data_IF_307853551387
#
_entry.id   IF_307853551387
#
_cell.length_a   1.000
_cell.length_b   1.000
_cell.length_c   1.000
_cell.angle_alpha   90.00
_cell.angle_beta   90.00
_cell.angle_gamma   90.00
#
_symmetry.space_group_name_H-M   'P 1'
#
loop_
_entity.id
_entity.type
_entity.pdbx_description
1 polymer ?
#
# COMPACT_ATOMS: atom_id res chain seq x y z
N UNK A 1 -10.89 0.48 49.73
CA UNK A 1 -9.06 0.62 49.07
C UNK A 1 -9.18 1.86 48.41
N UNK A 2 -8.24 3.13 48.67
CA UNK A 2 -8.43 3.77 47.72
C UNK A 2 -7.34 3.38 46.46
N UNK A 3 -7.58 3.68 45.23
CA UNK A 3 -6.69 3.40 43.72
C UNK A 3 -5.65 4.37 43.69
N UNK A 4 -4.69 3.62 43.99
CA UNK A 4 -3.48 4.40 43.45
C UNK A 4 -3.03 5.22 42.47
N UNK A 5 -3.46 5.59 41.29
CA UNK A 5 -3.13 5.69 40.02
C UNK A 5 -2.94 7.50 39.96
N UNK A 6 -1.56 7.65 40.60
CA UNK A 6 -1.21 8.78 40.77
C UNK A 6 0.99 9.03 40.18
N UNK A 7 1.16 8.02 39.42
CA UNK A 7 2.29 7.90 39.23
C UNK A 7 2.77 8.42 37.48
N UNK A 8 1.77 8.57 36.56
CA UNK A 8 1.93 8.42 35.53
C UNK A 8 1.68 9.81 34.58
N UNK A 9 1.46 10.70 35.55
CA UNK A 9 1.09 11.74 35.05
C UNK A 9 2.43 13.00 34.22
N UNK A 10 3.44 12.29 34.53
CA UNK A 10 4.72 12.62 34.28
C UNK A 10 5.96 12.02 33.18
N UNK A 11 4.71 10.99 32.14
CA UNK A 11 5.58 10.97 31.19
C UNK A 11 5.96 11.77 29.80
N UNK A 12 7.19 12.11 29.79
CA UNK A 12 6.60 13.40 28.42
C UNK A 12 6.76 12.42 27.57
N UNK A 13 5.83 12.56 26.32
CA UNK A 13 5.66 12.04 25.68
C UNK A 13 6.60 11.77 24.58
N UNK A 14 6.41 10.53 23.95
CA UNK A 14 7.75 10.18 23.36
C UNK A 14 7.52 10.73 21.77
N UNK A 15 9.12 11.37 21.43
CA UNK A 15 9.32 12.13 21.03
C UNK A 15 8.67 11.63 19.43
N UNK A 16 9.12 9.97 19.07
CA UNK A 16 8.48 9.03 18.02
C UNK A 16 7.78 8.31 18.44
N UNK A 17 6.45 7.95 17.50
CA UNK A 17 5.98 6.64 17.66
C UNK A 17 6.81 5.21 17.64
N UNK A 18 6.88 4.16 18.94
CA UNK A 18 8.22 3.32 18.56
C UNK A 18 6.98 2.30 17.40
N UNK A 19 7.86 1.55 16.81
CA UNK A 19 7.20 0.86 15.42
C UNK A 19 6.57 -0.50 16.35
N UNK A 20 5.18 -1.07 15.65
CA UNK A 20 4.80 -2.11 15.95
C UNK A 20 4.07 -2.01 18.00
N UNK A 21 4.28 -1.06 17.84
CA UNK A 21 3.36 -0.66 19.20
C UNK A 21 2.24 -0.68 19.22
N UNK A 22 1.04 -1.18 20.01
CA UNK A 22 -0.29 -1.40 20.39
C UNK A 22 -0.74 0.26 20.17
N UNK A 23 -1.71 0.40 19.40
CA UNK A 23 -1.98 1.70 19.31
C UNK A 23 -3.67 1.79 20.27
N UNK A 24 -3.50 0.61 21.01
CA UNK A 24 -5.29 1.04 21.42
C UNK A 24 -6.56 0.32 21.04
N UNK A 25 -6.16 0.32 19.68
CA UNK A 25 -7.03 -0.70 19.29
C UNK A 25 -6.83 -1.99 18.92
N UNK A 26 -7.39 -2.98 18.69
CA UNK A 26 -7.25 -4.49 18.64
C UNK A 26 -7.33 -4.61 17.30
N UNK A 27 -5.75 -5.51 17.11
CA UNK A 27 -4.92 -5.73 15.62
C UNK A 27 -4.45 -4.35 14.66
N UNK A 28 -4.42 -3.23 15.58
CA UNK A 28 -3.78 -2.51 14.98
C UNK A 28 -2.85 -1.83 15.28
N UNK A 29 -1.23 -1.93 15.21
CA UNK A 29 -0.16 -1.63 15.65
C UNK A 29 0.59 -0.94 14.89
N UNK A 30 1.52 0.45 15.77
CA UNK A 30 2.27 1.71 14.52
C UNK A 30 3.03 1.19 13.88
N UNK A 31 2.38 2.35 12.38
CA UNK A 31 3.16 1.49 11.38
C UNK A 31 4.25 2.46 11.58
N UNK A 32 6.03 2.04 11.20
CA UNK A 32 7.11 2.30 11.28
C UNK A 32 7.42 3.81 10.56
N UNK A 33 7.19 3.55 8.90
CA UNK A 33 6.82 4.76 8.47
C UNK A 33 5.61 5.02 7.79
N UNK A 34 4.75 6.09 7.96
CA UNK A 34 3.52 6.18 7.60
C UNK A 34 3.68 7.35 6.57
N UNK A 35 4.28 7.88 6.69
CA UNK A 35 4.35 9.14 5.53
C UNK A 35 4.60 8.26 4.07
N UNK A 36 5.73 8.14 3.82
CA UNK A 36 6.24 7.32 2.52
C UNK A 36 5.27 6.55 1.91
N UNK A 37 4.49 5.23 3.00
CA UNK A 37 3.20 4.27 2.89
C UNK A 37 2.07 5.34 2.26
N UNK A 38 1.76 6.17 2.55
CA UNK A 38 0.30 7.00 2.72
C UNK A 38 0.61 7.72 0.98
N UNK A 39 2.38 8.27 1.30
CA UNK A 39 2.03 8.94 -0.84
C UNK A 39 2.21 7.83 -1.39
N UNK A 40 2.95 6.93 -1.29
CA UNK A 40 2.36 5.24 -2.26
C UNK A 40 0.94 5.07 -2.30
N UNK A 41 0.26 4.93 -1.00
CA UNK A 41 -0.87 4.61 -1.40
C UNK A 41 -1.87 5.75 -2.67
N UNK A 42 -1.48 7.12 -2.38
CA UNK A 42 -2.38 8.09 -2.83
C UNK A 42 -1.61 8.15 -4.31
N UNK A 43 -0.74 8.03 -4.68
CA UNK A 43 -0.04 8.08 -5.94
C UNK A 43 -0.67 7.02 -6.84
N UNK A 44 -0.66 5.85 -6.03
CA UNK A 44 -0.78 4.88 -6.66
C UNK A 44 -2.02 4.69 -7.14
N UNK A 45 -3.25 5.25 -6.00
CA UNK A 45 -4.80 5.26 -6.58
C UNK A 45 -4.55 6.57 -7.60
N UNK A 46 -4.57 7.25 -7.42
CA UNK A 46 -4.17 8.89 -8.40
C UNK A 46 -3.74 7.68 -9.97
N UNK A 47 -2.67 7.15 -9.85
CA UNK A 47 -2.55 6.21 -11.39
C UNK A 47 -3.47 5.54 -11.25
N UNK A 48 -4.02 4.76 -11.19
CA UNK A 48 -5.35 3.33 -11.32
C UNK A 48 -6.76 4.56 -11.63
N UNK A 49 -7.02 5.64 -11.04
CA UNK A 49 -8.47 6.49 -11.08
C UNK A 49 -7.93 7.04 -12.77
N UNK A 50 -6.93 6.65 -13.11
CA UNK A 50 -6.69 7.46 -14.78
C UNK A 50 -7.59 6.72 -15.57
N UNK A 51 -7.80 5.31 -15.64
CA UNK A 51 -8.85 4.32 -16.20
C UNK A 51 -9.91 4.41 -16.15
N UNK A 52 -10.42 4.80 -14.84
CA UNK A 52 -11.63 5.25 -15.11
C UNK A 52 -12.05 6.92 -15.90
N UNK A 53 -13.52 7.14 -16.20
CA UNK A 53 -13.60 8.38 -17.23
C UNK A 53 -14.00 9.25 -16.24
N UNK A 54 -13.31 10.62 -16.72
CA UNK A 54 -13.51 11.82 -16.40
C UNK A 54 -14.72 12.37 -15.89
N UNK A 55 -15.92 12.37 -16.90
CA UNK A 55 -17.46 12.23 -16.37
C UNK A 55 -18.09 11.01 -15.08
N UNK A 56 -17.02 10.44 -14.29
CA UNK A 56 -17.26 9.90 -13.73
C UNK A 56 -17.37 9.90 -12.08
N UNK A 57 -18.64 10.82 -10.88
CA UNK A 57 -18.74 10.89 -9.87
C UNK A 57 -17.73 10.21 -9.62
N UNK A 58 -17.96 9.11 -9.33
CA UNK A 58 -16.75 8.39 -8.50
C UNK A 58 -15.45 8.58 -8.49
N UNK A 59 -14.40 9.18 -9.70
CA UNK A 59 -13.35 9.38 -10.06
C UNK A 59 -13.28 11.22 -9.85
N UNK A 60 -14.10 12.19 -9.99
CA UNK A 60 -14.12 13.06 -9.35
C UNK A 60 -13.93 13.50 -7.64
N UNK A 61 -14.90 12.40 -7.07
CA UNK A 61 -14.81 12.78 -5.58
C UNK A 61 -13.60 12.35 -4.76
N UNK A 62 -13.03 10.79 -5.75
CA UNK A 62 -11.86 9.84 -4.93
C UNK A 62 -10.20 10.89 -5.43
N UNK A 63 -10.65 11.30 -6.82
CA UNK A 63 -9.28 12.35 -6.72
C UNK A 63 -9.24 13.50 -6.10
N UNK A 64 -10.29 14.29 -5.76
CA UNK A 64 -10.46 15.71 -5.04
C UNK A 64 -10.07 15.11 -3.21
N UNK A 65 -10.49 14.15 -2.80
CA UNK A 65 -10.10 13.73 -1.44
C UNK A 65 -9.02 13.29 -1.55
N UNK A 66 -8.06 12.11 -2.32
CA UNK A 66 -6.95 11.59 -2.48
C UNK A 66 -5.58 12.67 -2.66
N UNK A 67 -6.36 13.91 -3.54
CA UNK A 67 -5.22 15.01 -3.26
C UNK A 67 -5.09 16.16 -2.44
N UNK A 68 -6.17 16.28 -2.03
CA UNK A 68 -6.03 16.59 -0.62
C UNK A 68 -5.51 16.20 0.70
N UNK A 69 -5.64 14.88 0.36
CA UNK A 69 -4.91 13.96 1.71
C UNK A 69 -3.43 14.10 1.70
N UNK A 70 -3.22 13.95 -0.13
CA UNK A 70 -1.51 13.82 -0.23
C UNK A 70 -1.27 14.87 -0.08
N UNK A 71 -1.66 16.39 -0.38
CA UNK A 71 -1.16 17.98 -0.11
C UNK A 71 -0.82 18.00 1.49
N UNK A 72 -2.03 17.53 2.11
CA UNK A 72 -1.58 17.43 3.80
C UNK A 72 -0.21 16.67 4.18
N UNK A 73 -0.03 15.38 3.53
CA UNK A 73 1.24 14.48 4.21
C UNK A 73 2.52 15.24 3.70
N UNK A 74 2.23 15.59 2.48
CA UNK A 74 3.53 16.15 1.58
C UNK A 74 3.77 17.66 2.61
N UNK A 75 2.66 18.38 3.25
CA UNK A 75 3.03 19.18 3.92
C UNK A 75 3.96 19.45 5.34
N UNK A 76 4.03 18.14 5.57
CA UNK A 76 4.56 17.81 6.37
C UNK A 76 5.81 16.69 6.16
N UNK A 77 6.39 17.56 6.93
CA UNK A 77 8.26 17.25 6.76
C UNK A 77 8.92 16.12 7.80
N UNK A 78 10.02 15.72 8.14
CA UNK A 78 10.37 14.99 9.07
C UNK A 78 11.71 15.59 9.32
N UNK A 79 12.36 16.38 10.73
CA UNK A 79 13.11 16.89 11.09
C UNK A 79 14.24 15.58 9.86
N UNK A 80 15.21 16.60 9.24
CA UNK A 80 16.47 16.35 8.31
C UNK A 80 16.23 15.37 7.45
N UNK A 81 14.36 15.67 6.47
CA UNK A 81 14.22 15.57 5.47
C UNK A 81 15.37 15.36 4.29
N UNK A 82 15.71 17.01 4.37
CA UNK A 82 16.69 17.79 3.37
C UNK A 82 17.81 16.70 3.00
N UNK A 83 18.29 16.84 4.34
CA UNK A 83 20.13 15.93 4.36
C UNK A 83 19.67 14.80 3.86
N UNK A 84 18.76 13.74 3.91
CA UNK A 84 18.39 12.67 3.78
C UNK A 84 18.17 12.37 2.50
N UNK A 85 17.67 13.39 1.65
CA UNK A 85 17.12 13.64 0.37
C UNK A 85 18.36 13.71 -0.96
N UNK A 86 19.30 14.74 -0.07
CA UNK A 86 20.30 15.35 -0.83
C UNK A 86 21.21 13.70 -0.92
N UNK A 87 21.60 13.03 0.58
CA UNK A 87 22.41 11.70 0.08
C UNK A 87 21.28 10.48 -0.91
N UNK A 88 20.13 10.55 -1.06
CA UNK A 88 19.57 9.64 -2.15
C UNK A 88 19.80 9.92 -3.37
N UNK A 89 19.61 11.28 -3.43
CA UNK A 89 20.27 11.69 -4.96
C UNK A 89 21.46 11.45 -5.06
N UNK A 90 22.16 11.55 -4.47
CA UNK A 90 23.79 11.34 -4.51
C UNK A 90 24.00 9.83 -4.86
N UNK A 91 23.33 8.95 -3.95
CA UNK A 91 23.56 7.54 -3.85
C UNK A 91 22.67 7.12 -5.92
N UNK A 92 21.52 7.77 -5.89
CA UNK A 92 21.23 7.56 -7.66
C UNK A 92 21.89 7.99 -8.34
N UNK A 93 22.27 8.92 -8.79
CA UNK A 93 23.34 9.59 -9.23
C UNK A 93 24.83 9.14 -9.62
N UNK A 94 24.52 8.19 -8.15
CA UNK A 94 26.19 7.29 -8.77
C UNK A 94 26.17 5.89 -9.39
N UNK A 95 24.49 5.58 -9.40
CA UNK A 95 24.44 4.30 -10.19
C UNK A 95 23.04 4.56 -10.67
N UNK A 96 22.50 5.06 -11.58
CA UNK A 96 21.57 5.30 -12.44
C UNK A 96 21.25 3.94 -13.22
N UNK A 97 22.06 2.86 -13.41
CA UNK A 97 21.67 1.85 -13.90
C UNK A 97 20.89 0.83 -13.09
N UNK A 98 21.25 0.82 -11.74
CA UNK A 98 20.67 0.16 -10.54
C UNK A 98 19.13 0.12 -10.14
N UNK A 99 19.20 1.72 -9.96
CA UNK A 99 17.92 2.34 -9.94
C UNK A 99 16.74 2.70 -10.78
N UNK A 100 17.10 2.31 -12.56
CA UNK A 100 16.07 2.57 -13.23
C UNK A 100 15.29 1.21 -13.19
N UNK A 101 15.36 0.02 -12.90
CA UNK A 101 14.55 -1.08 -12.17
C UNK A 101 13.41 -0.78 -11.51
N UNK A 102 13.42 0.33 -10.49
CA UNK A 102 12.92 0.47 -9.63
C UNK A 102 12.05 1.74 -9.56
N UNK A 103 12.21 2.45 -11.07
CA UNK A 103 11.79 3.95 -11.06
C UNK A 103 10.09 3.13 -11.66
N UNK A 104 9.15 3.87 -11.12
CA UNK A 104 8.00 3.78 -12.18
C UNK A 104 7.68 4.84 -13.20
N UNK A 105 6.93 4.59 -13.90
CA UNK A 105 6.42 5.56 -14.72
C UNK A 105 6.27 7.24 -14.95
N UNK A 106 5.77 6.99 -13.11
CA UNK A 106 5.60 8.74 -12.87
C UNK A 106 6.83 9.05 -12.37
N UNK A 107 8.07 8.81 -12.61
CA UNK A 107 9.35 8.95 -12.27
C UNK A 107 9.31 8.82 -11.07
N UNK A 108 8.66 8.20 -10.05
CA UNK A 108 8.75 8.14 -8.69
C UNK A 108 9.55 6.91 -8.48
N UNK A 109 10.13 6.67 -7.00
CA UNK A 109 11.13 5.18 -6.61
C UNK A 109 10.16 5.01 -5.44
N UNK A 110 9.34 3.47 -5.90
CA UNK A 110 8.43 3.04 -5.21
C UNK A 110 9.16 2.90 -3.90
N UNK A 111 8.79 3.09 -2.56
CA UNK A 111 9.11 2.67 -1.63
C UNK A 111 8.50 0.95 -1.64
N UNK A 112 9.26 -0.23 -1.77
CA UNK A 112 8.87 -1.43 -1.70
C UNK A 112 8.35 -1.63 -0.22
N UNK A 113 6.70 -1.77 -0.39
CA UNK A 113 6.39 -2.49 1.00
C UNK A 113 7.23 -4.12 1.19
N UNK A 114 7.65 -4.18 2.23
CA UNK A 114 8.46 -5.65 1.84
C UNK A 114 6.90 -6.53 2.20
N UNK A 115 6.42 -6.88 0.71
CA UNK A 115 5.62 -8.02 1.12
C UNK A 115 6.44 -8.65 2.39
N UNK A 116 5.55 -8.98 3.16
CA UNK A 116 5.52 -10.08 4.63
C UNK A 116 5.74 -11.63 3.51
N UNK A 117 7.28 -11.41 3.72
CA UNK A 117 7.70 -12.47 2.99
C UNK A 117 6.87 -13.54 2.36
N UNK A 118 6.63 -13.85 1.53
CA UNK A 118 5.64 -15.29 1.15
C UNK A 118 5.71 -16.24 2.01
N UNK A 119 4.62 -16.37 2.70
CA UNK A 119 3.88 -17.19 3.88
C UNK A 119 3.96 -18.36 2.60
N UNK A 120 4.95 -19.38 2.51
CA UNK A 120 5.21 -20.38 1.40
C UNK A 120 3.52 -21.10 1.43
N UNK A 121 2.67 -20.62 0.05
CA UNK A 121 1.69 -21.08 0.23
C UNK A 121 1.76 -22.48 0.86
N UNK A 122 1.19 -22.71 2.26
CA UNK A 122 1.18 -24.00 2.75
C UNK A 122 0.90 -25.56 1.90
N UNK A 123 0.37 -25.23 1.02
CA UNK A 123 0.31 -25.99 -0.16
C UNK A 123 1.22 -26.64 -0.82
N UNK A 124 2.40 -26.23 -0.86
CA UNK A 124 3.75 -26.28 -1.43
C UNK A 124 4.72 -27.04 -0.22
N UNK A 125 4.16 -26.75 1.00
CA UNK A 125 5.05 -28.17 1.93
C UNK A 125 4.54 -29.05 2.56
N UNK A 126 3.34 -29.71 1.94
CA UNK A 126 3.01 -30.64 1.77
C UNK A 126 2.68 -31.78 0.77
N UNK A 127 2.63 -30.94 -0.72
CA UNK A 127 2.73 -31.48 -2.15
C UNK A 127 4.36 -32.19 -2.19
N UNK A 128 4.35 -33.11 -2.23
CA UNK A 128 5.67 -34.15 -2.39
C UNK A 128 6.50 -34.02 -3.30
N UNK A 129 7.99 -33.97 -3.30
CA UNK A 129 8.70 -33.60 -4.23
C UNK A 129 7.92 -33.39 -5.75
N UNK A 130 8.51 -32.34 -5.94
CA UNK A 130 7.80 -32.68 -7.73
C UNK A 130 8.85 -32.78 -8.70
N UNK A 131 10.06 -32.48 -8.20
CA UNK A 131 11.23 -32.83 -8.71
C UNK A 131 10.78 -34.26 -9.70
N UNK A 132 11.53 -34.10 -10.98
CA UNK A 132 11.42 -35.11 -11.67
C UNK A 132 13.08 -35.75 -11.36
N UNK A 133 12.90 -37.01 -10.06
CA UNK A 133 13.83 -37.55 -9.82
C UNK A 133 14.70 -38.31 -11.11
N UNK A 134 16.07 -37.25 -11.19
CA UNK A 134 16.93 -38.27 -12.12
C UNK A 134 17.44 -39.33 -11.75
N UNK A 135 16.76 -39.92 -13.22
CA UNK A 135 17.71 -41.75 -12.96
C UNK A 135 19.35 -41.36 -13.26
N UNK A 136 19.92 -41.77 -12.27
CA UNK A 136 21.11 -41.56 -12.64
C UNK A 136 21.82 -42.60 -13.84
N UNK A 137 22.68 -41.76 -14.86
CA UNK A 137 22.86 -42.40 -15.77
C UNK A 137 21.95 -42.39 -17.27
N UNK A 138 20.97 -41.75 -17.29
CA UNK A 138 20.07 -41.08 -18.59
C UNK A 138 20.99 -39.85 -19.14
N UNK A 139 20.86 -40.06 -20.39
CA UNK A 139 21.41 -38.85 -21.43
C UNK A 139 20.40 -38.13 -21.57
N UNK A 140 20.29 -36.47 -21.00
CA UNK A 140 19.30 -35.79 -21.48
C UNK A 140 19.36 -35.50 -23.23
N UNK A 141 18.28 -35.76 -23.55
CA UNK A 141 18.22 -35.43 -25.28
C UNK A 141 19.28 -33.82 -25.11
N UNK A 142 19.40 -33.51 -26.63
CA UNK A 142 19.87 -32.15 -26.69
C UNK A 142 18.85 -30.77 -26.59
N UNK A 143 17.48 -31.15 -26.87
CA UNK A 143 16.39 -30.54 -26.58
C UNK A 143 16.32 -30.27 -25.43
N UNK A 144 16.62 -31.08 -24.43
CA UNK A 144 16.51 -31.06 -22.83
C UNK A 144 17.13 -30.62 -21.99
N UNK A 145 18.48 -30.80 -22.90
CA UNK A 145 19.82 -29.61 -22.00
C UNK A 145 19.81 -28.46 -22.55
N UNK A 146 19.52 -28.13 -23.80
CA UNK A 146 19.37 -26.66 -23.95
C UNK A 146 18.22 -25.84 -23.12
N UNK A 147 17.07 -26.58 -22.29
CA UNK A 147 15.69 -26.01 -21.89
C UNK A 147 16.53 -25.81 -20.21
N UNK A 148 17.32 -26.86 -19.86
CA UNK A 148 17.89 -26.67 -18.30
C UNK A 148 19.39 -25.43 -18.22
N UNK A 149 20.00 -25.42 -19.59
CA UNK A 149 20.89 -23.81 -20.09
C UNK A 149 20.06 -22.76 -19.74
N UNK A 150 18.98 -22.74 -20.78
CA UNK A 150 17.85 -21.44 -20.20
C UNK A 150 17.76 -21.54 -19.14
N UNK A 151 16.84 -22.14 -18.43
CA UNK A 151 16.33 -22.62 -17.08
C UNK A 151 17.44 -21.96 -15.93
N UNK A 152 19.26 -22.26 -15.75
CA UNK A 152 19.84 -21.74 -15.16
C UNK A 152 20.75 -20.60 -15.76
N UNK A 153 20.45 -20.27 -16.94
CA UNK A 153 20.93 -18.66 -16.96
C UNK A 153 19.62 -17.75 -16.77
N UNK A 154 18.33 -18.63 -16.93
CA UNK A 154 17.36 -17.24 -16.39
C UNK A 154 17.24 -17.43 -14.79
N UNK A 155 17.38 -18.39 -14.08
CA UNK A 155 17.97 -18.58 -12.66
C UNK A 155 19.38 -17.75 -12.54
N UNK A 156 20.51 -17.69 -12.88
CA UNK A 156 21.53 -16.84 -13.02
C UNK A 156 21.57 -15.41 -13.15
N UNK A 157 20.56 -15.07 -14.21
CA UNK A 157 20.10 -13.83 -14.86
C UNK A 157 19.16 -12.93 -13.68
N UNK A 158 17.93 -14.07 -12.76
CA UNK A 158 17.19 -13.90 -11.39
C UNK A 158 18.41 -13.70 -10.62
N UNK A 159 18.84 -13.94 -10.31
CA UNK A 159 20.57 -13.98 -9.25
C UNK A 159 20.79 -12.47 -9.29
N UNK A 160 21.15 -12.24 -10.60
CA UNK A 160 21.53 -10.65 -10.60
C UNK A 160 20.79 -9.22 -10.69
N UNK A 161 19.36 -9.60 -9.94
CA UNK A 161 18.55 -8.93 -10.10
C UNK A 161 18.83 -7.82 -8.41
N UNK A 162 20.08 -6.42 -8.68
CA UNK A 162 20.54 -5.90 -7.80
C UNK A 162 19.70 -5.97 -6.46
N UNK A 163 19.72 -6.63 -4.82
CA UNK A 163 19.44 -6.63 -3.68
C UNK A 163 19.70 -4.64 -3.98
N UNK A 164 18.07 -4.11 -3.80
CA UNK A 164 18.25 -3.03 -3.47
C UNK A 164 17.86 -2.31 -2.25
N UNK A 165 19.09 -1.61 -1.53
CA UNK A 165 18.91 -1.35 0.36
C UNK A 165 18.75 -0.09 -0.23
N UNK A 166 17.77 0.29 0.64
CA UNK A 166 17.29 1.31 0.50
C UNK A 166 17.20 1.89 1.76
N UNK A 167 18.35 3.47 1.82
CA UNK A 167 18.14 3.94 3.37
C UNK A 167 16.45 4.71 4.13
N UNK A 168 16.04 4.28 4.98
CA UNK A 168 14.78 4.30 5.15
C UNK A 168 14.55 5.75 5.62
N UNK A 169 13.60 6.76 5.19
CA UNK A 169 12.89 8.17 5.61
C UNK A 169 13.15 8.01 7.30
N UNK A 170 13.73 9.06 7.68
CA UNK A 170 13.59 9.96 9.03
C UNK A 170 12.08 9.73 9.59
N UNK A 171 12.27 8.94 10.64
CA UNK A 171 10.82 8.87 11.33
C UNK A 171 9.96 10.47 11.57
N UNK A 172 8.93 10.46 11.67
CA UNK A 172 7.84 11.73 11.78
C UNK A 172 7.96 11.96 13.32
N UNK A 173 7.83 13.00 13.95
CA UNK A 173 8.02 13.08 15.68
C UNK A 173 6.56 13.15 16.04
N UNK A 174 6.02 12.29 16.83
CA UNK A 174 4.52 12.50 17.25
C UNK A 174 3.61 13.44 17.56
N UNK A 175 4.30 14.84 17.39
CA UNK A 175 3.25 16.17 17.54
C UNK A 175 3.07 15.99 15.93
N UNK A 176 4.10 15.99 14.86
CA UNK A 176 3.79 15.89 13.72
C UNK A 176 2.48 14.81 12.59
N UNK A 177 2.64 14.04 13.60
CA UNK A 177 1.75 12.86 12.91
C UNK A 177 0.27 12.99 13.72
N UNK A 178 0.15 13.73 15.20
CA UNK A 178 -1.37 14.53 15.45
C UNK A 178 -1.73 15.63 14.77
N UNK A 179 -0.81 16.38 13.73
CA UNK A 179 -0.66 17.28 12.99
C UNK A 179 -1.64 16.77 11.97
N UNK A 180 -1.27 15.95 11.00
CA UNK A 180 -1.55 15.00 10.02
C UNK A 180 -3.25 14.60 10.31
N UNK A 181 -3.11 13.76 11.63
CA UNK A 181 -4.63 13.28 11.94
C UNK A 181 -5.71 14.52 12.29
N UNK A 182 -5.07 15.41 12.99
CA UNK A 182 -6.00 16.66 12.85
C UNK A 182 -7.08 16.90 11.56
N UNK A 183 -5.33 17.04 10.86
CA UNK A 183 -5.79 17.77 9.73
C UNK A 183 -6.86 17.12 8.48
N UNK A 184 -6.50 15.64 8.59
CA UNK A 184 -7.04 14.85 7.89
C UNK A 184 -8.22 14.66 8.07
N UNK A 185 -8.88 14.70 9.84
CA UNK A 185 -9.90 13.87 10.88
C UNK A 185 -10.62 12.82 10.46
N UNK A 186 -9.32 11.69 10.14
CA UNK A 186 -9.68 10.30 9.36
C UNK A 186 -9.84 9.40 10.56
N UNK A 187 -9.52 9.42 12.33
CA UNK A 187 -9.13 8.96 13.38
C UNK A 187 -7.85 8.65 13.06
N UNK A 188 -6.93 7.96 13.66
CA UNK A 188 -5.39 7.79 14.18
C UNK A 188 -4.93 7.31 12.36
N UNK A 189 -3.65 7.57 12.02
CA UNK A 189 -2.55 7.99 11.07
C UNK A 189 -2.62 6.22 10.42
N UNK A 190 -2.62 5.06 11.34
CA UNK A 190 -2.60 3.78 11.13
C UNK A 190 -4.44 3.57 10.44
N UNK A 191 -5.56 4.26 10.72
CA UNK A 191 -6.33 4.09 10.18
C UNK A 191 -6.87 4.39 8.90
N UNK A 192 -5.90 5.66 8.53
CA UNK A 192 -5.69 6.00 7.31
C UNK A 192 -5.14 5.48 6.62
N UNK A 193 -4.06 4.87 6.77
CA UNK A 193 -3.69 3.77 5.89
C UNK A 193 -3.92 2.65 5.36
N UNK A 194 -5.16 2.11 6.33
CA UNK A 194 -6.30 0.68 5.85
C UNK A 194 -7.27 1.64 4.73
N UNK A 195 -7.80 2.52 5.10
CA UNK A 195 -8.74 3.20 4.12
C UNK A 195 -7.83 3.45 2.94
N UNK A 196 -6.52 4.20 2.88
CA UNK A 196 -6.26 3.91 1.81
C UNK A 196 -5.66 2.59 0.93
N UNK A 197 -5.23 1.68 1.66
CA UNK A 197 -5.20 0.31 1.35
C UNK A 197 -6.50 -0.44 0.53
N UNK A 198 -7.65 0.09 1.28
CA UNK A 198 -9.28 -0.46 1.19
C UNK A 198 -9.68 0.34 -0.62
N UNK A 199 -9.23 1.89 -0.17
CA UNK A 199 -9.57 2.51 -1.33
C UNK A 199 -9.07 1.69 -2.65
N UNK A 200 -7.54 1.37 -2.69
CA UNK A 200 -6.59 0.99 -3.80
C UNK A 200 -7.50 -0.32 -4.22
N UNK A 201 -8.03 -0.83 -3.03
CA UNK A 201 -8.80 -2.80 -3.99
C UNK A 201 -10.44 -2.09 -3.68
N UNK A 202 -10.47 -0.79 -3.92
CA UNK A 202 -12.10 -0.69 -3.96
C UNK A 202 -12.13 0.08 -5.53
N UNK A 203 -10.91 0.47 -6.17
CA UNK A 203 -10.30 1.26 -7.80
C UNK A 203 -10.53 0.07 -8.02
N UNK A 204 -9.79 -1.08 -8.06
CA UNK A 204 -9.89 -2.32 -8.48
C UNK A 204 -11.02 -3.24 -9.23
N UNK A 205 -12.08 -2.97 -8.02
CA UNK A 205 -13.32 -3.87 -8.17
C UNK A 205 -14.30 -2.96 -8.96
N UNK A 206 -13.85 -1.08 -8.65
CA UNK A 206 -15.12 -0.39 -9.66
C UNK A 206 -14.73 -0.59 -10.71
N UNK A 207 -12.98 -0.60 -11.13
CA UNK A 207 -13.19 -0.44 -12.76
C UNK A 207 -13.66 -1.81 -13.48
N UNK A 208 -13.11 -3.24 -12.44
CA UNK A 208 -13.98 -4.68 -13.28
C UNK A 208 -15.75 -4.27 -13.71
N UNK A 209 -16.17 -3.71 -12.23
CA UNK A 209 -17.71 -3.57 -12.24
C UNK A 209 -17.93 -2.10 -12.98
N UNK A 210 -17.36 -1.40 -13.84
CA UNK A 210 -17.62 -0.50 -15.06
C UNK A 210 -19.01 0.28 -13.92
N UNK A 211 -18.89 0.60 -13.03
CA UNK A 211 -20.13 1.35 -12.11
C UNK A 211 -20.75 3.02 -12.86
N UNK A 212 -19.49 3.57 -13.17
CA UNK A 212 -19.87 4.46 -14.39
C UNK A 212 -20.89 4.55 -15.32
N UNK A 213 -21.41 3.30 -15.68
CA UNK A 213 -22.17 2.84 -16.90
C UNK A 213 -23.85 3.12 -16.39
N UNK A 214 -24.58 3.24 -17.67
CA UNK A 214 -26.51 3.52 -17.02
C UNK A 214 -26.50 2.28 -16.82
N UNK A 215 -27.64 1.93 -15.58
CA UNK A 215 -28.37 0.93 -14.70
C UNK A 215 -29.00 -0.05 -16.04
N UNK A 216 -28.59 -1.06 -16.07
CA UNK A 216 -28.58 -2.08 -16.86
C UNK A 216 -30.02 -2.56 -16.88
N UNK A 217 -30.57 -2.88 -16.06
CA UNK A 217 -32.11 -2.88 -15.88
C UNK A 217 -32.92 -1.88 -14.99
N UNK A 218 -34.05 -1.14 -15.51
CA UNK A 218 -34.52 -0.01 -14.83
C UNK A 218 -35.42 -1.09 -13.96
N UNK A 219 -35.72 -0.26 -12.72
CA UNK A 219 -36.93 -0.97 -11.39
C UNK A 219 -38.46 -1.17 -12.24
N UNK A 220 -39.20 -1.88 -12.21
CA UNK A 220 -40.79 -2.08 -12.45
C UNK A 220 -41.03 -0.78 -11.53
N UNK A 221 -42.51 -0.89 -12.05
CA UNK A 221 -43.06 0.69 -11.73
C UNK A 221 -43.58 -0.37 -10.36
N UNK A 222 -43.60 0.40 -9.07
CA UNK A 222 -44.02 0.05 -8.40
C UNK A 222 -43.00 -0.75 -6.83
N UNK A 223 -41.68 -1.58 -7.62
CA UNK A 223 -40.73 -2.14 -7.08
C UNK A 223 -40.29 -1.44 -5.82
N UNK A 224 -40.25 0.08 -6.03
CA UNK A 224 -39.70 1.23 -4.57
C UNK A 224 -40.76 1.94 -4.17
N UNK A 225 -41.93 1.25 -4.25
CA UNK A 225 -43.30 1.77 -3.64
C UNK A 225 -43.54 1.45 -2.14
N UNK A 226 -43.28 1.32 -1.13
CA UNK A 226 -43.30 1.33 0.24
C UNK A 226 -44.46 2.01 0.98
N UNK A 227 -44.98 0.91 2.07
CA UNK A 227 -46.35 1.53 2.85
C UNK A 227 -45.76 2.94 3.00
N UNK A 228 -46.26 3.93 2.30
CA UNK A 228 -46.35 5.61 3.08
C UNK A 228 -47.61 5.37 3.97
N UNK A 229 -47.27 5.96 5.07
CA UNK A 229 -48.72 6.55 5.94
C UNK A 229 -49.46 7.43 5.29
N UNK A 230 -50.28 7.50 4.44
CA UNK A 230 -51.11 8.19 3.88
C UNK A 230 -51.94 8.56 4.90
N UNK A 231 -52.16 9.91 5.51
CA UNK A 231 -53.20 10.02 6.51
C UNK A 231 -54.79 9.75 5.65
N UNK A 232 -55.52 8.47 6.28
CA UNK A 232 -56.70 8.52 5.69
C UNK A 232 -57.40 9.23 5.41
N UNK A 233 -57.85 9.54 4.27
CA UNK A 233 -58.78 10.83 3.74
C UNK A 233 -60.21 10.33 4.65
N UNK A 234 -60.50 11.32 5.36
CA UNK A 234 -62.01 11.43 5.96
C UNK A 234 -63.08 11.51 4.80
#
# INVERSE_FOLDING_TARGET
MRATLRLLANVKPARYLEPFTPTGLTGLSTHPSPRPTLIYLYTTTLQKLKAIPESSVYRKSTEALTKHRLDVVQSTKPPGFDAWLQRVRALVAENPGKYKAALREDGTYAAFQLEEENIAKEDELWGGDTSKVQQEGAYLSEEEMEERIKESEAEAARQETPTIHWEAEPALEAAQISEIENKIGGGLIEEVIQVAEGELRLVDEMVKGKVWEELVEKPKPGQWTYFERTESSS
#
